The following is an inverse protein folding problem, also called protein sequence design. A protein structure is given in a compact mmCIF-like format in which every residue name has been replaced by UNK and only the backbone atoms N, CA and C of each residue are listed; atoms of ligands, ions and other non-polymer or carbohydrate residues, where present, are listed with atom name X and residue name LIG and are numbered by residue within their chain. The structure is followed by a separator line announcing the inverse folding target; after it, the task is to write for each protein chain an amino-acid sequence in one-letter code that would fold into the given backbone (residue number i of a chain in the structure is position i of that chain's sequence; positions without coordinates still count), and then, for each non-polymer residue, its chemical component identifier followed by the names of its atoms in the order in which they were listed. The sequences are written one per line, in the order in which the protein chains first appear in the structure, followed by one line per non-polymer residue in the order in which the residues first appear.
data_IF_813812143872
#
_entry.id   IF_813812143872
#
_cell.length_a   1.000
_cell.length_b   1.000
_cell.length_c   1.000
_cell.angle_alpha   90.00
_cell.angle_beta   90.00
_cell.angle_gamma   90.00
#
_symmetry.space_group_name_H-M   'P 1'
#
loop_
_entity.id
_entity.type
_entity.pdbx_description
1 polymer ?
#
# COMPACT_ATOMS: atom_id res chain seq x y z
N UNK A 1 -32.77 41.07 20.92
CA UNK A 1 -33.36 40.36 19.74
C UNK A 1 -32.55 40.58 18.70
N UNK A 2 -31.80 39.26 18.36
CA UNK A 2 -30.83 39.19 16.75
C UNK A 2 -31.88 38.36 15.97
N UNK A 3 -31.82 38.25 14.90
CA UNK A 3 -32.54 37.52 14.57
C UNK A 3 -31.52 36.61 13.81
N UNK A 4 -32.07 35.08 13.65
CA UNK A 4 -30.99 34.37 13.64
C UNK A 4 -31.67 33.76 11.65
N UNK A 5 -30.99 34.27 10.88
CA UNK A 5 -31.68 34.21 9.56
C UNK A 5 -31.26 32.44 9.26
N UNK A 6 -32.30 31.54 8.95
CA UNK A 6 -32.00 30.39 8.38
C UNK A 6 -31.29 30.34 7.10
N UNK A 7 -30.23 29.70 7.26
CA UNK A 7 -29.37 28.68 6.05
C UNK A 7 -30.47 27.79 5.75
N UNK A 8 -30.65 27.88 4.15
CA UNK A 8 -31.63 26.83 3.81
C UNK A 8 -30.31 26.13 3.26
N UNK A 9 -30.84 24.99 2.91
CA UNK A 9 -30.02 23.44 2.41
C UNK A 9 -29.84 23.44 1.28
N UNK A 10 -29.09 23.95 0.63
CA UNK A 10 -29.00 23.71 -0.73
C UNK A 10 -28.11 22.19 -1.20
N UNK A 11 -28.90 21.65 -1.11
CA UNK A 11 -28.26 20.28 -1.43
C UNK A 11 -28.81 19.91 -2.99
N UNK A 12 -27.12 20.41 -3.34
CA UNK A 12 -26.91 20.03 -4.64
C UNK A 12 -26.96 18.27 -5.24
N UNK A 13 -27.85 17.97 -5.27
CA UNK A 13 -28.22 16.43 -5.39
C UNK A 13 -27.31 16.58 -7.32
N UNK A 14 -25.97 16.16 -7.59
CA UNK A 14 -25.25 16.24 -8.49
C UNK A 14 -25.42 14.78 -8.96
N UNK A 15 -26.45 14.51 -10.60
CA UNK A 15 -26.37 13.27 -10.74
C UNK A 15 -25.64 12.13 -10.43
N UNK A 16 -25.70 11.47 -10.22
CA UNK A 16 -25.14 10.02 -9.82
C UNK A 16 -24.65 9.69 -11.70
N UNK A 17 -23.26 9.48 -12.15
CA UNK A 17 -23.48 9.29 -13.63
C UNK A 17 -23.17 7.95 -13.26
N UNK A 18 -23.72 6.73 -13.79
CA UNK A 18 -24.10 5.49 -14.29
C UNK A 18 -22.77 5.05 -13.84
N UNK A 19 -22.52 4.14 -12.82
CA UNK A 19 -20.92 3.36 -12.33
C UNK A 19 -20.53 2.77 -13.57
N UNK A 20 -19.11 3.59 -13.93
CA UNK A 20 -18.48 2.66 -15.43
C UNK A 20 -17.92 1.84 -14.58
N UNK A 21 -17.33 0.89 -15.96
CA UNK A 21 -17.02 -0.70 -15.03
C UNK A 21 -15.59 -0.78 -15.52
N UNK A 22 -14.98 -1.83 -15.02
CA UNK A 22 -13.28 -2.04 -15.38
C UNK A 22 -13.05 -3.88 -15.48
N UNK A 23 -12.66 -4.04 -16.36
CA UNK A 23 -12.30 -5.52 -16.17
C UNK A 23 -10.83 -5.73 -15.25
N UNK A 24 -10.78 -6.11 -13.68
CA UNK A 24 -9.76 -6.16 -13.31
C UNK A 24 -9.27 -7.68 -13.06
N UNK A 25 -8.13 -8.09 -13.60
CA UNK A 25 -7.03 -9.36 -13.63
C UNK A 25 -6.21 -9.04 -12.58
N UNK A 26 -6.27 -10.24 -11.51
CA UNK A 26 -5.68 -10.65 -10.06
C UNK A 26 -5.29 -12.04 -10.60
N UNK A 27 -3.88 -11.79 -10.47
CA UNK A 27 -3.24 -12.76 -10.01
C UNK A 27 -2.93 -13.60 -9.19
N UNK A 28 -3.70 -15.51 -9.47
CA UNK A 28 -3.44 -16.01 -8.82
C UNK A 28 -2.79 -17.26 -8.63
N UNK A 29 -2.40 -17.47 -7.40
CA UNK A 29 -1.10 -18.43 -7.21
C UNK A 29 -1.32 -19.22 -5.93
N UNK A 30 -1.45 -20.29 -5.65
CA UNK A 30 -1.27 -21.34 -4.20
C UNK A 30 -0.03 -22.21 -4.42
N UNK A 31 1.37 -21.66 -3.95
CA UNK A 31 2.38 -22.34 -4.13
C UNK A 31 2.26 -23.89 -3.26
N UNK A 32 1.08 -24.60 -2.77
CA UNK A 32 0.51 -25.85 -2.57
C UNK A 32 -0.11 -26.69 -3.17
N UNK A 33 -0.44 -25.85 -4.33
CA UNK A 33 -2.01 -26.45 -5.44
C UNK A 33 -1.26 -26.31 -6.87
N UNK A 34 -0.83 -24.89 -7.36
CA UNK A 34 -0.27 -24.46 -8.32
C UNK A 34 1.42 -24.85 -8.48
N UNK A 35 1.37 -25.34 -10.23
CA UNK A 35 2.35 -24.81 -10.76
C UNK A 35 3.34 -23.29 -11.08
N UNK A 36 2.05 -22.89 -11.73
CA UNK A 36 2.33 -21.83 -12.12
C UNK A 36 0.99 -20.64 -11.83
N UNK A 37 1.44 -19.34 -11.55
CA UNK A 37 0.44 -18.65 -11.35
C UNK A 37 -0.79 -18.20 -12.27
N UNK A 38 -1.88 -17.74 -12.44
CA UNK A 38 -2.76 -17.73 -13.29
C UNK A 38 -3.62 -16.47 -13.14
N UNK A 39 -4.18 -16.06 -14.39
CA UNK A 39 -4.97 -14.54 -14.13
C UNK A 39 -6.32 -14.94 -14.00
N UNK A 40 -6.98 -14.25 -13.18
CA UNK A 40 -8.44 -14.21 -13.05
C UNK A 40 -9.16 -12.55 -12.85
N UNK A 41 -10.49 -12.75 -14.35
CA UNK A 41 -10.88 -11.27 -14.87
C UNK A 41 -12.20 -11.18 -14.13
N UNK A 42 -12.51 -10.12 -13.85
CA UNK A 42 -13.37 -10.10 -13.03
C UNK A 42 -14.08 -8.18 -13.75
N UNK A 43 -15.57 -8.28 -13.89
CA UNK A 43 -15.75 -6.86 -14.25
C UNK A 43 -16.50 -6.66 -13.07
N UNK A 44 -15.86 -4.86 -12.84
CA UNK A 44 -16.62 -4.10 -11.96
C UNK A 44 -16.77 -2.84 -11.83
N UNK A 45 -17.77 -2.28 -10.73
CA UNK A 45 -17.89 -1.31 -11.07
C UNK A 45 -17.21 0.00 -10.37
N UNK A 46 -17.42 0.55 -10.56
CA UNK A 46 -16.12 1.80 -9.68
C UNK A 46 -16.72 3.72 -10.42
N UNK A 47 -16.24 4.39 -9.48
CA UNK A 47 -16.60 5.38 -9.22
C UNK A 47 -15.21 6.56 -9.39
N UNK A 48 -15.21 7.73 -9.55
CA UNK A 48 -13.96 8.56 -9.89
C UNK A 48 -12.97 8.36 -8.54
N UNK A 49 -13.64 8.20 -7.33
CA UNK A 49 -12.31 7.72 -6.06
C UNK A 49 -11.96 6.36 -5.62
N UNK A 50 -13.00 5.79 -6.74
CA UNK A 50 -12.60 4.26 -6.31
C UNK A 50 -11.14 3.76 -6.30
N UNK A 51 -10.42 3.53 -5.52
CA UNK A 51 -8.91 2.61 -4.80
C UNK A 51 -9.19 1.37 -5.72
N UNK A 52 -7.79 0.77 -6.73
CA UNK A 52 -7.72 -0.54 -6.65
C UNK A 52 -7.89 -1.68 -5.45
N UNK A 53 -7.73 -1.16 -4.23
CA UNK A 53 -7.78 -1.74 -3.16
C UNK A 53 -9.01 -2.12 -3.17
N UNK A 54 -10.09 -1.11 -3.28
CA UNK A 54 -11.78 -1.15 -2.81
C UNK A 54 -11.72 -2.42 -4.40
N UNK A 55 -11.75 -2.55 -5.22
CA UNK A 55 -11.99 -3.26 -6.31
C UNK A 55 -11.64 -4.31 -6.25
N UNK A 56 -10.75 -4.35 -5.57
CA UNK A 56 -9.83 -5.83 -5.23
C UNK A 56 -10.77 -6.68 -3.97
N UNK A 57 -11.19 -5.75 -2.65
CA UNK A 57 -12.17 -5.81 -1.81
C UNK A 57 -13.48 -6.44 -2.22
N UNK A 58 -14.17 -5.53 -3.38
CA UNK A 58 -15.60 -5.67 -3.95
C UNK A 58 -14.99 -7.21 -4.96
N UNK A 59 -14.42 -7.71 -5.60
CA UNK A 59 -14.62 -8.66 -5.71
C UNK A 59 -14.36 -10.21 -4.96
N UNK A 60 -13.32 -9.79 -3.74
CA UNK A 60 -12.93 -10.51 -2.77
C UNK A 60 -14.86 -10.87 -2.21
N UNK A 61 -15.27 -9.88 -1.97
CA UNK A 61 -17.02 -9.72 -1.24
C UNK A 61 -17.91 -10.65 -1.70
N UNK A 62 -18.07 -10.27 -3.47
CA UNK A 62 -18.96 -10.83 -4.45
C UNK A 62 -18.46 -11.84 -4.96
N UNK A 63 -17.54 -12.32 -5.45
CA UNK A 63 -17.13 -12.95 -6.89
C UNK A 63 -16.02 -13.96 -6.12
N UNK A 64 -15.14 -13.97 -5.52
CA UNK A 64 -14.19 -14.79 -5.17
C UNK A 64 -13.79 -14.47 -3.62
N UNK A 65 -14.11 -15.38 -2.64
CA UNK A 65 -13.90 -15.15 -1.09
C UNK A 65 -12.21 -15.41 -1.25
N UNK A 66 -11.98 -16.38 -1.86
CA UNK A 66 -10.18 -17.03 -1.83
C UNK A 66 -9.19 -16.17 -1.81
N UNK A 67 -9.20 -14.76 -3.02
CA UNK A 67 -8.71 -13.83 -2.85
C UNK A 67 -7.63 -13.66 -1.36
N UNK A 68 -6.60 -13.95 -2.11
CA UNK A 68 -5.46 -13.33 -0.46
C UNK A 68 -4.83 -12.18 -1.14
N UNK A 69 -4.91 -10.95 -0.62
CA UNK A 69 -4.98 -9.68 -0.46
C UNK A 69 -4.33 -9.15 0.94
N UNK A 70 -3.40 -8.37 1.22
CA UNK A 70 -2.44 -7.60 2.42
C UNK A 70 -3.13 -6.13 2.34
N UNK A 71 -3.49 -5.75 3.20
CA UNK A 71 -3.92 -4.52 3.71
C UNK A 71 -4.28 -3.95 5.17
N UNK A 72 -4.69 -2.85 5.51
CA UNK A 72 -4.66 -2.65 6.69
C UNK A 72 -5.01 -0.65 6.38
N UNK A 73 -4.18 0.31 6.73
CA UNK A 73 -5.02 1.80 7.17
C UNK A 73 -5.52 2.22 5.92
N UNK A 74 -5.79 1.59 5.16
CA UNK A 74 -5.88 2.35 3.52
C UNK A 74 -6.60 3.68 3.20
N UNK A 75 -4.69 4.02 3.77
CA UNK A 75 -4.44 5.20 3.50
C UNK A 75 -3.36 5.96 3.17
N UNK A 76 -2.45 5.29 2.71
CA UNK A 76 -1.01 4.79 2.34
C UNK A 76 -0.02 5.52 3.39
N UNK A 77 -0.47 4.73 4.58
CA UNK A 77 0.71 5.39 5.33
C UNK A 77 1.17 3.74 6.57
N UNK A 78 0.96 2.43 6.03
CA UNK A 78 1.31 1.31 6.02
C UNK A 78 1.98 0.71 5.88
N UNK A 79 1.78 0.92 4.42
CA UNK A 79 2.68 0.33 3.43
C UNK A 79 1.93 -1.31 2.91
N UNK A 80 1.28 -1.88 3.72
CA UNK A 80 0.58 -3.69 3.24
C UNK A 80 0.13 -3.40 1.91
N UNK A 81 -0.65 -2.75 1.94
CA UNK A 81 -1.24 -2.94 0.57
C UNK A 81 -0.47 -2.60 -1.22
N UNK A 82 1.13 -2.64 -0.98
CA UNK A 82 2.01 -2.89 -2.04
C UNK A 82 1.74 -4.21 -2.54
N UNK A 83 1.73 -3.61 -4.30
CA UNK A 83 1.39 -4.35 -5.05
C UNK A 83 2.18 -4.33 -6.29
N UNK A 84 2.18 -5.07 -7.60
CA UNK A 84 2.59 -4.45 -8.82
C UNK A 84 1.10 -4.29 -9.71
N UNK A 85 0.77 -3.09 -10.15
CA UNK A 85 -0.40 -2.25 -10.78
C UNK A 85 -0.07 -1.72 -12.02
N UNK A 86 -0.31 -2.27 -12.95
CA UNK A 86 -0.02 -2.16 -14.53
C UNK A 86 1.42 -2.46 -14.79
N UNK A 87 1.95 -3.28 -13.94
CA UNK A 87 3.13 -3.43 -14.04
C UNK A 87 4.40 -2.79 -13.51
N UNK A 88 3.67 -1.53 -12.78
CA UNK A 88 4.37 -0.68 -11.86
C UNK A 88 4.40 -0.69 -10.05
N UNK A 89 4.98 -0.69 -8.89
CA UNK A 89 4.87 -1.37 -8.24
C UNK A 89 4.47 0.19 -7.40
N UNK A 90 2.87 0.02 -6.85
CA UNK A 90 2.22 0.85 -6.06
C UNK A 90 1.35 0.57 -5.01
N UNK A 91 1.02 1.24 -4.22
CA UNK A 91 0.04 1.18 -3.07
C UNK A 91 -1.06 1.05 -2.87
N UNK A 92 -2.14 -0.29 -3.52
CA UNK A 92 -3.62 0.10 -3.84
C UNK A 92 -4.34 0.63 -3.13
N UNK A 93 -4.29 0.86 -2.28
CA UNK A 93 -5.62 1.92 -1.28
C UNK A 93 -5.14 3.40 -1.81
N UNK A 94 -3.86 3.42 -2.38
CA UNK A 94 -3.81 5.32 -2.86
C UNK A 94 -3.49 5.16 -4.65
N UNK A 95 -3.78 4.28 -5.27
CA UNK A 95 -3.91 3.88 -6.55
C UNK A 95 -5.65 4.54 -7.08
N UNK A 96 -6.32 5.13 -7.57
CA UNK A 96 -7.39 5.16 -7.81
C UNK A 96 -7.35 4.77 -9.62
N UNK A 97 -8.47 3.56 -9.78
CA UNK A 97 -8.48 3.62 -10.99
C UNK A 97 -8.77 4.63 -12.33
N UNK A 98 -9.49 5.43 -11.40
CA UNK A 98 -9.45 6.59 -12.83
C UNK A 98 -8.36 7.44 -13.38
N UNK A 99 -7.07 7.22 -12.24
CA UNK A 99 -5.93 7.90 -12.89
C UNK A 99 -4.96 6.87 -13.74
N UNK A 100 -4.99 5.60 -13.91
CA UNK A 100 -4.91 4.45 -14.46
C UNK A 100 -4.83 4.90 -15.79
N UNK A 101 -5.61 5.39 -17.06
CA UNK A 101 -6.18 5.41 -18.36
C UNK A 101 -6.48 4.25 -18.65
N UNK A 102 -6.47 2.77 -18.30
CA UNK A 102 -6.36 1.66 -19.12
C UNK A 102 -8.13 1.42 -18.54
N UNK A 103 -8.59 0.34 -19.57
CA UNK A 103 -9.71 -0.32 -18.99
C UNK A 103 -9.81 -1.67 -18.82
N UNK A 104 -8.22 -2.31 -18.54
CA UNK A 104 -7.87 -3.07 -17.65
C UNK A 104 -6.66 -2.74 -16.65
N UNK A 105 -7.01 -2.98 -15.37
CA UNK A 105 -6.39 -3.52 -14.35
C UNK A 105 -5.91 -4.49 -14.20
N UNK A 106 -4.65 -4.85 -14.05
CA UNK A 106 -3.55 -5.91 -13.51
C UNK A 106 -3.31 -5.86 -12.77
N UNK A 107 -3.19 -6.81 -11.55
CA UNK A 107 -2.79 -6.68 -10.41
C UNK A 107 -1.75 -8.04 -10.57
N UNK A 108 -0.58 -7.87 -9.32
CA UNK A 108 0.20 -9.01 -9.56
C UNK A 108 0.67 -8.80 -8.27
N UNK A 109 1.42 -9.96 -7.34
CA UNK A 109 2.19 -9.54 -6.01
C UNK A 109 3.55 -8.84 -6.66
N UNK A 110 4.29 -8.39 -5.36
CA UNK A 110 5.42 -7.26 -5.57
C UNK A 110 6.56 -8.68 -6.09
N UNK A 111 7.29 -8.18 -7.38
CA UNK A 111 8.57 -8.54 -7.68
C UNK A 111 9.49 -8.69 -6.89
N UNK A 112 10.31 -9.43 -6.69
CA UNK A 112 11.37 -9.54 -6.16
C UNK A 112 11.70 -10.08 -4.60
N UNK A 113 10.13 -10.68 -4.43
CA UNK A 113 9.39 -11.32 -3.54
C UNK A 113 9.13 -12.58 -3.20
N UNK A 114 9.01 -13.17 -2.54
CA UNK A 114 8.49 -14.62 -2.12
C UNK A 114 7.25 -14.55 -2.43
N UNK A 115 6.24 -14.73 -3.41
CA UNK A 115 4.78 -15.07 -3.06
C UNK A 115 4.43 -16.41 -1.99
N UNK A 116 3.29 -15.64 -1.02
CA UNK A 116 3.11 -16.41 -0.68
C UNK A 116 1.74 -17.09 -0.69
N UNK A 117 1.01 -15.98 -1.26
CA UNK A 117 -0.60 -16.67 -1.92
C UNK A 117 -0.87 -15.34 -2.56
N UNK A 118 -1.40 -15.69 -3.37
CA UNK A 118 -1.93 -14.45 -4.65
C UNK A 118 -0.89 -13.20 -4.80
N UNK A 119 -1.83 -12.08 -4.23
CA UNK A 119 -1.21 -10.90 -3.95
C UNK A 119 -0.08 -10.58 -3.40
N UNK A 120 -0.23 -11.63 -2.34
CA UNK A 120 0.26 -11.83 -0.54
C UNK A 120 1.75 -12.66 -0.98
N UNK A 121 2.90 -11.30 -0.38
CA UNK A 121 4.29 -11.87 -0.37
C UNK A 121 4.82 -11.68 1.14
N UNK A 122 6.21 -12.31 1.22
CA UNK A 122 7.04 -12.72 2.04
C UNK A 122 7.43 -11.27 2.81
N UNK A 123 7.72 -11.12 3.71
CA UNK A 123 9.02 -9.78 3.88
C UNK A 123 10.23 -9.92 4.95
N UNK A 124 10.54 -11.38 5.11
CA UNK A 124 10.81 -12.23 5.92
C UNK A 124 12.76 -11.46 6.07
N UNK A 125 12.82 -11.38 4.59
CA UNK A 125 14.23 -10.98 4.09
C UNK A 125 14.35 -9.49 4.18
N UNK A 126 13.52 -8.75 4.02
CA UNK A 126 13.40 -7.13 3.95
C UNK A 126 13.34 -6.53 5.47
N UNK A 127 12.38 -7.83 6.21
CA UNK A 127 12.96 -6.87 7.79
C UNK A 127 13.81 -7.53 8.39
N UNK A 128 14.95 -8.88 8.34
CA UNK A 128 16.02 -9.40 8.52
C UNK A 128 17.00 -8.06 8.49
N UNK A 129 16.94 -7.60 6.77
CA UNK A 129 18.22 -6.41 6.46
C UNK A 129 18.02 -5.29 7.53
N UNK A 130 16.36 -5.17 7.80
CA UNK A 130 16.33 -3.81 8.41
C UNK A 130 16.75 -3.64 9.68
N UNK A 131 16.42 -5.10 10.26
CA UNK A 131 17.17 -4.97 11.79
C UNK A 131 18.77 -5.38 11.80
N UNK A 132 19.49 -5.28 11.11
CA UNK A 132 20.81 -5.28 10.71
C UNK A 132 21.59 -3.98 10.93
N UNK A 133 20.48 -3.10 10.34
CA UNK A 133 20.82 -1.68 10.15
C UNK A 133 20.99 -1.06 11.56
N UNK A 134 20.06 -1.77 12.64
CA UNK A 134 19.53 -1.19 13.84
C UNK A 134 18.68 0.19 14.27
N UNK A 135 17.47 0.06 13.24
CA UNK A 135 17.12 1.03 12.99
C UNK A 135 16.35 1.56 14.67
N UNK A 136 16.92 1.56 15.55
CA UNK A 136 16.54 2.24 17.03
C UNK A 136 17.37 3.14 17.57
N UNK A 137 16.63 3.84 18.35
CA UNK A 137 17.99 5.20 18.96
C UNK A 137 18.73 4.31 20.16
N UNK A 138 20.63 4.44 19.52
CA UNK A 138 21.58 3.90 20.78
C UNK A 138 22.00 5.24 21.21
N UNK A 139 21.87 5.08 22.59
CA UNK A 139 22.48 6.34 23.41
C UNK A 139 22.97 5.68 24.46
N UNK A 140 23.52 6.16 25.46
CA UNK A 140 23.85 5.76 27.13
C UNK A 140 22.68 6.77 28.07
N UNK A 141 22.35 5.65 28.10
CA UNK A 141 21.21 6.84 29.57
C UNK A 141 22.08 7.33 30.64
N UNK A 142 23.31 7.01 31.12
CA UNK A 142 24.02 7.32 32.00
C UNK A 142 24.27 9.04 31.94
N UNK A 143 24.06 9.52 30.86
CA UNK A 143 24.55 10.66 30.44
C UNK A 143 23.45 11.57 30.90
N UNK A 144 22.15 11.04 30.91
CA UNK A 144 20.77 12.23 32.23
C UNK A 144 21.55 12.18 33.22
N UNK A 145 21.55 13.12 33.65
CA UNK A 145 22.13 13.44 34.81
C UNK A 145 20.22 13.79 35.86
N UNK A 146 19.43 13.65 35.46
CA UNK A 146 18.25 13.45 36.01
C UNK A 146 17.01 12.47 34.99
N UNK A 147 16.34 11.90 35.96
CA UNK A 147 14.92 11.05 35.33
C UNK A 147 13.94 12.30 34.54
N UNK A 148 14.19 13.59 34.85
CA UNK A 148 13.08 14.58 34.70
C UNK A 148 13.59 15.66 33.22
N UNK A 149 14.79 15.35 32.54
CA UNK A 149 15.20 15.67 31.39
C UNK A 149 15.01 14.74 30.29
N UNK A 150 14.51 15.64 29.64
CA UNK A 150 14.38 15.15 28.12
C UNK A 150 15.97 15.70 27.03
N UNK A 151 15.29 14.13 26.22
CA UNK A 151 16.70 14.08 24.89
C UNK A 151 16.33 14.90 23.79
N UNK A 152 17.34 16.14 23.73
CA UNK A 152 17.09 17.20 22.88
C UNK A 152 17.36 17.01 21.85
N UNK A 153 17.27 16.76 20.26
CA UNK A 153 17.83 17.20 19.15
C UNK A 153 17.64 18.30 18.39
N UNK A 154 18.68 18.96 17.88
CA UNK A 154 18.67 20.17 16.95
C UNK A 154 18.23 20.08 15.81
N UNK A 155 17.47 20.94 14.94
CA UNK A 155 16.70 20.91 13.94
C UNK A 155 18.03 20.24 12.94
N UNK A 156 19.37 20.80 13.19
CA UNK A 156 19.92 20.38 11.60
C UNK A 156 20.47 19.11 12.09
N UNK A 157 20.58 18.05 13.39
CA UNK A 157 20.68 16.73 13.62
C UNK A 157 19.41 15.91 13.16
N UNK A 158 18.58 16.52 13.20
CA UNK A 158 17.26 15.71 12.45
C UNK A 158 17.66 16.20 11.03
N UNK A 159 17.43 17.25 10.55
CA UNK A 159 17.58 16.71 8.92
C UNK A 159 18.78 15.82 8.29
N UNK A 160 19.71 15.70 9.08
CA UNK A 160 20.59 14.38 8.28
C UNK A 160 20.08 13.14 7.91
N UNK A 161 19.14 12.89 8.99
CA UNK A 161 17.97 11.35 9.08
C UNK A 161 16.61 11.21 8.70
N UNK A 162 15.90 12.67 8.88
CA UNK A 162 14.23 12.85 8.37
C UNK A 162 14.09 11.84 7.42
N UNK A 163 15.01 11.81 6.08
CA UNK A 163 14.72 11.47 4.65
C UNK A 163 14.68 9.72 4.67
N UNK A 164 15.31 9.34 6.05
CA UNK A 164 15.19 7.45 6.10
C UNK A 164 13.98 7.47 7.34
N UNK A 165 13.73 7.89 8.26
CA UNK A 165 12.77 8.26 9.36
C UNK A 165 11.08 8.21 8.49
N UNK A 166 10.97 8.56 7.40
CA UNK A 166 9.91 8.73 6.76
C UNK A 166 9.64 7.08 5.93
N UNK A 167 10.70 6.40 5.59
CA UNK A 167 10.62 4.88 5.25
C UNK A 167 9.38 4.16 5.94
N UNK A 168 7.73 4.39 5.28
CA UNK A 168 7.22 3.01 5.67
C UNK A 168 7.16 1.67 5.82
N UNK A 169 8.45 1.20 5.03
CA UNK A 169 8.94 -0.33 4.79
C UNK A 169 8.15 -0.91 3.89
N UNK A 170 6.89 -0.25 2.85
CA UNK A 170 6.46 -0.90 2.19
C UNK A 170 7.13 -1.89 1.35
N UNK A 171 8.34 -2.07 0.79
CA UNK A 171 8.84 -2.64 0.08
C UNK A 171 8.89 -2.52 -1.44
N UNK A 172 8.42 -1.45 -2.28
CA UNK A 172 7.88 -0.70 -3.26
C UNK A 172 9.06 -0.58 -3.79
N UNK A 173 10.22 -0.09 -3.10
CA UNK A 173 11.56 0.47 -3.74
C UNK A 173 12.67 -0.94 -3.98
N UNK A 174 12.02 -2.06 -3.40
CA UNK A 174 12.81 -3.42 -3.60
C UNK A 174 12.06 -3.77 -4.71
N UNK A 175 11.10 -3.97 -4.69
CA UNK A 175 9.78 -4.99 -5.66
C UNK A 175 10.34 -3.66 -7.49
N UNK A 176 10.46 -2.76 -7.25
CA UNK A 176 11.24 -2.06 -8.67
C UNK A 176 12.50 -2.07 -9.01
N UNK A 177 13.55 -2.75 -7.83
CA UNK A 177 14.85 -2.57 -8.27
C UNK A 177 15.39 -3.54 -8.81
N UNK A 178 16.07 -3.38 -9.88
CA UNK A 178 16.78 -4.22 -10.67
C UNK A 178 17.64 -4.82 -10.52
N UNK A 179 18.68 -4.29 -9.69
CA UNK A 179 19.82 -5.19 -8.85
C UNK A 179 19.40 -6.21 -8.22
N UNK A 180 17.81 -6.23 -7.53
CA UNK A 180 17.55 -7.21 -6.44
C UNK A 180 16.95 -8.51 -7.54
N UNK A 181 16.62 -8.21 -8.97
CA UNK A 181 15.94 -9.10 -9.87
C UNK A 181 16.95 -9.78 -10.22
N UNK A 182 18.18 -9.86 -9.95
CA UNK A 182 19.83 -10.07 -10.58
C UNK A 182 20.42 -11.04 -9.59
N UNK A 183 20.30 -9.80 -8.42
CA UNK A 183 21.45 -10.28 -7.56
C UNK A 183 20.60 -10.84 -5.92
N UNK A 184 20.44 -11.60 -5.67
CA UNK A 184 19.48 -12.21 -4.33
C UNK A 184 20.31 -11.64 -3.01
N UNK A 185 21.42 -11.58 -2.89
CA UNK A 185 22.39 -10.98 -1.66
C UNK A 185 22.28 -9.67 -1.43
N UNK A 186 22.22 -8.31 -2.43
CA UNK A 186 21.46 -7.18 -2.41
C UNK A 186 20.38 -6.68 -1.38
#
# INVERSE_FOLDING_TARGET
MAQVSSIADEQASTPLSSPKSILLRISKFNPKLDESSKFMEFTVPYQKWTTVLEAILDVKKHFDHSVAVRYSCRQATCGSCGMMINGKPKLACFTKISELDSDVVTVEPMNNFPVIRDLTVGFEKLFAKHQKIQPYLIRDDSELESDEREFLQSPEEVEQYIQFANCIKCGLCNSACPTMATDSYF
#
